data_IF_358694815598
#
_entry.id   IF_358694815598
#
_cell.length_a   1.000
_cell.length_b   1.000
_cell.length_c   1.000
_cell.angle_alpha   90.00
_cell.angle_beta   90.00
_cell.angle_gamma   90.00
#
_symmetry.space_group_name_H-M   'P 1'
#
loop_
_entity.id
_entity.type
_entity.pdbx_description
1 polymer ?
#
# COMPACT_ATOMS: atom_id res chain seq x y z
N UNK A 1 -2.44 -21.49 21.05
CA UNK A 1 -1.78 -20.83 20.18
C UNK A 1 -0.76 -20.81 19.74
N UNK A 2 0.34 -21.69 18.99
CA UNK A 2 1.32 -21.12 18.49
C UNK A 2 2.04 -20.44 18.26
N UNK A 3 2.81 -19.18 18.99
CA UNK A 3 3.14 -17.98 18.49
C UNK A 3 4.08 -18.44 18.00
N UNK A 4 4.22 -17.65 16.25
CA UNK A 4 4.79 -17.68 15.44
C UNK A 4 6.07 -16.81 15.74
N UNK A 5 7.37 -17.46 15.35
CA UNK A 5 8.44 -16.46 15.70
C UNK A 5 9.02 -15.44 14.16
N UNK A 6 9.24 -14.24 14.43
CA UNK A 6 9.67 -13.52 13.25
C UNK A 6 10.96 -14.45 12.43
N UNK A 7 10.75 -13.88 11.46
CA UNK A 7 11.96 -14.27 10.50
C UNK A 7 12.91 -13.26 10.35
N UNK A 8 14.60 -13.53 10.21
CA UNK A 8 15.31 -12.15 10.82
C UNK A 8 15.59 -12.31 8.57
N UNK A 9 15.79 -10.70 8.29
CA UNK A 9 15.71 -10.91 6.75
C UNK A 9 17.38 -9.44 6.94
N UNK A 10 17.49 -9.85 5.66
CA UNK A 10 18.94 -9.05 5.65
C UNK A 10 18.84 -7.92 4.55
N UNK A 11 18.98 -6.71 4.17
CA UNK A 11 18.67 -5.80 3.31
C UNK A 11 19.81 -6.31 2.54
N UNK A 12 19.77 -6.83 1.07
CA UNK A 12 21.02 -7.15 0.15
C UNK A 12 21.87 -5.97 0.02
N UNK A 13 21.50 -4.95 -0.28
CA UNK A 13 22.29 -3.35 -0.06
C UNK A 13 23.15 -3.20 0.75
N UNK A 14 23.11 -3.14 2.15
CA UNK A 14 23.82 -3.05 2.92
C UNK A 14 24.36 -3.70 4.37
N UNK A 15 23.34 -5.00 4.51
CA UNK A 15 23.14 -5.47 5.44
C UNK A 15 22.47 -5.25 6.93
N UNK A 16 21.69 -4.73 6.80
CA UNK A 16 20.80 -4.06 8.17
C UNK A 16 19.76 -5.06 7.94
N UNK A 17 19.57 -5.65 9.56
CA UNK A 17 18.59 -6.77 9.66
C UNK A 17 17.68 -6.42 10.66
N UNK A 18 16.21 -7.72 9.80
CA UNK A 18 15.01 -6.80 10.27
C UNK A 18 13.80 -7.86 10.68
N UNK A 19 13.20 -7.96 11.76
CA UNK A 19 12.06 -9.14 11.96
C UNK A 19 10.68 -8.90 10.95
N UNK A 20 10.52 -10.09 10.28
CA UNK A 20 9.71 -10.05 9.80
C UNK A 20 8.58 -11.00 9.68
N UNK A 21 7.43 -10.71 10.32
CA UNK A 21 6.42 -11.79 10.61
C UNK A 21 6.06 -12.48 9.57
N UNK A 22 5.87 -13.58 9.73
CA UNK A 22 5.45 -14.74 8.22
C UNK A 22 4.25 -14.17 7.94
N UNK A 23 3.86 -13.81 6.54
CA UNK A 23 2.16 -13.21 6.39
C UNK A 23 1.86 -14.48 6.26
N UNK A 24 0.47 -14.42 7.66
CA UNK A 24 -0.30 -16.11 7.71
C UNK A 24 -1.55 -15.88 6.80
N UNK A 25 -1.40 -16.89 5.62
CA UNK A 25 -2.31 -16.88 4.79
C UNK A 25 -3.79 -16.49 4.84
N UNK A 26 -3.97 -16.50 5.99
CA UNK A 26 -5.22 -16.26 6.65
C UNK A 26 -5.44 -14.88 7.36
N UNK A 27 -5.90 -13.74 6.63
CA UNK A 27 -6.27 -12.44 7.29
C UNK A 27 -7.11 -12.77 8.80
N UNK A 28 -6.75 -12.43 9.80
CA UNK A 28 -7.33 -12.44 11.29
C UNK A 28 -8.55 -12.22 10.98
N UNK A 29 -9.63 -12.70 12.08
CA UNK A 29 -10.80 -12.63 12.47
C UNK A 29 -11.28 -10.81 13.46
N UNK A 30 -11.59 -9.98 12.66
CA UNK A 30 -11.07 -8.32 13.51
C UNK A 30 -10.70 -7.93 12.60
N UNK A 31 -10.17 -8.13 11.50
CA UNK A 31 -9.30 -7.65 10.47
C UNK A 31 -10.17 -6.32 9.52
N UNK A 32 -9.88 -5.18 9.58
CA UNK A 32 -10.58 -4.27 8.86
C UNK A 32 -9.96 -3.63 7.43
N UNK A 33 -11.00 -3.79 6.61
CA UNK A 33 -10.43 -3.84 5.24
C UNK A 33 -10.89 -2.66 4.50
N UNK A 34 -10.23 -2.20 3.96
CA UNK A 34 -10.58 -0.62 2.84
C UNK A 34 -10.67 -1.25 1.73
N UNK A 35 -11.22 0.01 0.70
CA UNK A 35 -11.76 -0.45 -0.60
C UNK A 35 -10.24 -0.25 -1.56
N UNK A 36 -8.99 0.31 -1.00
CA UNK A 36 -8.38 -0.02 -1.74
C UNK A 36 -7.01 -0.97 -1.67
N UNK A 37 -7.71 -1.88 -0.93
CA UNK A 37 -7.02 -3.21 -0.83
C UNK A 37 -6.08 -3.07 0.80
N UNK A 38 -6.13 -1.72 1.79
CA UNK A 38 -5.10 -1.46 2.68
C UNK A 38 -6.12 -2.40 3.91
N UNK A 39 -5.61 -3.30 4.70
CA UNK A 39 -5.90 -3.54 5.92
C UNK A 39 -5.42 -3.14 7.34
N UNK A 40 -5.88 -3.33 8.53
CA UNK A 40 -5.37 -3.19 9.97
C UNK A 40 -5.55 -4.58 10.68
N UNK A 41 -5.02 -4.98 11.57
CA UNK A 41 -5.44 -5.84 12.37
C UNK A 41 -4.34 -5.42 13.97
N UNK A 42 -5.32 -5.53 14.84
CA UNK A 42 -4.92 -5.26 16.35
C UNK A 42 -3.83 -5.93 16.56
N UNK A 43 -3.30 -7.20 15.91
CA UNK A 43 -2.26 -8.25 16.07
C UNK A 43 -1.37 -8.86 15.13
N UNK A 44 -1.70 -7.90 13.66
CA UNK A 44 -0.75 -8.19 12.82
C UNK A 44 -0.47 -7.00 11.41
N UNK A 45 0.48 -6.95 11.22
CA UNK A 45 0.59 -6.03 10.53
C UNK A 45 0.84 -6.48 9.09
N UNK A 46 0.61 -5.28 8.24
CA UNK A 46 0.47 -5.85 6.55
C UNK A 46 1.96 -6.19 6.34
N UNK A 47 2.21 -7.42 5.99
CA UNK A 47 4.01 -7.31 5.32
C UNK A 47 3.93 -6.59 4.22
N UNK A 48 4.81 -5.33 4.61
CA UNK A 48 4.70 -4.57 3.46
C UNK A 48 5.44 -5.16 2.35
N UNK A 49 5.06 -4.96 0.76
CA UNK A 49 5.48 -5.24 -0.44
C UNK A 49 6.68 -5.00 -0.85
N UNK A 50 7.18 -4.00 -0.01
CA UNK A 50 8.90 -3.27 -0.15
C UNK A 50 8.77 -3.08 1.44
N UNK A 51 10.20 -3.44 1.82
CA UNK A 51 10.54 -3.13 3.34
C UNK A 51 11.77 -1.79 3.11
N UNK A 52 11.82 -0.79 3.64
CA UNK A 52 12.38 0.34 3.62
C UNK A 52 13.41 0.17 4.59
N UNK A 53 14.43 -0.13 4.00
CA UNK A 53 15.87 0.25 4.95
C UNK A 53 15.60 1.46 5.42
N UNK A 54 16.54 1.69 6.61
CA UNK A 54 17.22 2.56 7.65
C UNK A 54 18.60 3.02 6.87
N UNK A 55 18.98 2.30 6.33
CA UNK A 55 20.25 2.57 6.11
C UNK A 55 20.59 3.10 4.75
N UNK A 56 19.78 2.49 3.91
CA UNK A 56 19.48 2.96 2.68
C UNK A 56 19.04 3.52 2.02
N UNK A 57 18.01 4.24 2.90
CA UNK A 57 16.54 4.93 2.58
C UNK A 57 16.54 4.81 1.44
N UNK A 58 16.73 3.36 0.73
CA UNK A 58 16.16 2.37 -0.53
C UNK A 58 15.18 1.17 0.12
N UNK A 59 13.88 0.98 -0.58
CA UNK A 59 13.34 -0.05 -0.73
C UNK A 59 13.94 -1.43 -1.47
N UNK A 60 13.39 -2.37 -0.43
CA UNK A 60 13.98 -3.96 -0.97
C UNK A 60 12.65 -4.50 -0.87
N UNK A 61 12.63 -5.34 -1.71
CA UNK A 61 11.41 -6.71 -1.47
C UNK A 61 12.00 -7.69 -0.60
N UNK A 62 10.75 -8.39 -0.06
CA UNK A 62 10.89 -9.42 1.18
C UNK A 62 11.82 -10.79 0.55
N UNK A 63 11.38 -10.74 -0.96
CA UNK A 63 11.77 -11.73 -1.97
C UNK A 63 13.65 -11.87 -2.44
N UNK A 64 13.59 -10.17 -2.21
CA UNK A 64 15.08 -9.96 -2.76
C UNK A 64 16.09 -9.90 -1.47
N UNK A 65 15.27 -10.26 -0.16
CA UNK A 65 15.88 -10.14 1.07
C UNK A 65 16.88 -11.40 1.23
N UNK A 66 17.97 -11.73 2.16
CA UNK A 66 18.60 -12.59 2.40
C UNK A 66 17.76 -13.09 3.58
N UNK A 67 16.96 -14.56 3.72
CA UNK A 67 16.90 -14.95 5.08
C UNK A 67 18.45 -15.35 5.89
N UNK A 68 18.14 -14.85 7.17
CA UNK A 68 19.43 -15.17 8.21
C UNK A 68 19.10 -16.38 9.04
N UNK A 69 18.13 -16.40 9.47
CA UNK A 69 18.07 -17.11 10.66
C UNK A 69 16.46 -17.27 10.31
N UNK A 70 15.73 -17.93 11.26
CA UNK A 70 14.53 -18.74 11.36
C UNK A 70 14.46 -19.41 12.65
N UNK A 71 14.34 -18.10 13.70
CA UNK A 71 14.77 -18.69 15.14
C UNK A 71 13.33 -18.97 15.56
N UNK A 72 13.64 -20.26 16.73
CA UNK A 72 12.91 -20.63 17.94
C UNK A 72 12.50 -19.66 18.95
N UNK A 73 11.47 -20.00 19.98
CA UNK A 73 11.60 -18.69 20.77
C UNK A 73 12.60 -18.51 21.58
N UNK A 74 13.85 -19.20 22.01
CA UNK A 74 14.52 -19.08 22.95
C UNK A 74 15.79 -18.42 22.04
N UNK A 75 16.14 -18.81 20.86
CA UNK A 75 17.33 -18.09 19.84
C UNK A 75 16.81 -16.71 19.67
N UNK A 76 15.33 -16.57 19.84
CA UNK A 76 14.73 -15.07 19.12
C UNK A 76 14.62 -13.97 20.50
N UNK A 77 14.57 -14.21 21.80
CA UNK A 77 14.82 -13.74 23.30
C UNK A 77 16.60 -13.20 23.21
N UNK A 78 17.32 -14.40 22.95
CA UNK A 78 18.15 -14.51 22.98
C UNK A 78 19.44 -13.57 22.35
N UNK A 79 19.38 -13.90 20.93
CA UNK A 79 19.87 -12.91 19.66
C UNK A 79 19.40 -11.83 19.15
N UNK A 80 17.79 -11.83 18.57
CA UNK A 80 17.17 -11.16 17.67
C UNK A 80 16.03 -10.02 18.04
N UNK A 81 15.38 -10.66 19.53
CA UNK A 81 14.65 -9.91 20.02
C UNK A 81 14.83 -8.08 20.15
N UNK A 82 16.41 -7.47 19.77
CA UNK A 82 16.66 -5.97 19.85
C UNK A 82 16.51 -5.85 18.44
N UNK A 83 16.21 -6.61 17.37
CA UNK A 83 16.07 -5.88 16.02
C UNK A 83 15.02 -5.31 15.71
N UNK A 84 14.66 -4.36 14.90
CA UNK A 84 13.78 -3.67 14.52
C UNK A 84 12.78 -4.12 13.64
N UNK A 85 11.44 -4.64 13.50
CA UNK A 85 9.88 -4.86 13.19
C UNK A 85 10.94 -4.19 11.31
N UNK A 86 10.51 -4.96 10.20
CA UNK A 86 10.41 -4.37 9.18
C UNK A 86 9.29 -3.43 8.84
N UNK A 87 9.21 -2.35 8.09
CA UNK A 87 8.02 -1.17 8.08
C UNK A 87 8.26 -0.91 6.42
N UNK A 88 7.44 -0.46 6.03
CA UNK A 88 7.02 -0.06 4.61
C UNK A 88 8.17 1.31 4.48
N UNK A 89 8.94 2.00 3.58
CA UNK A 89 9.08 2.80 3.16
C UNK A 89 8.14 4.06 3.42
N UNK A 90 8.86 5.35 4.02
CA UNK A 90 8.17 6.39 4.32
C UNK A 90 7.81 6.77 3.00
N UNK A 91 6.84 7.68 2.55
CA UNK A 91 5.84 8.45 1.67
C UNK A 91 6.97 8.96 0.74
N UNK A 92 8.28 9.93 1.50
CA UNK A 92 9.03 9.88 0.90
C UNK A 92 10.47 9.37 0.28
N UNK A 93 10.66 8.71 0.70
CA UNK A 93 11.70 7.11 0.13
C UNK A 93 10.75 7.13 -1.04
N UNK A 94 9.80 6.54 -1.04
CA UNK A 94 8.92 6.09 -2.20
C UNK A 94 9.14 7.13 -3.37
N UNK A 95 8.64 8.33 -3.38
CA UNK A 95 8.46 9.37 -4.04
C UNK A 95 10.67 9.11 -4.77
N UNK A 96 11.50 9.33 -3.97
CA UNK A 96 12.39 9.34 -4.43
C UNK A 96 12.66 8.39 -5.02
N UNK A 97 12.17 7.07 -4.50
CA UNK A 97 12.38 5.51 -5.39
C UNK A 97 11.70 6.04 -7.07
N UNK A 98 10.48 5.99 -7.31
CA UNK A 98 9.95 6.36 -8.34
C UNK A 98 10.48 7.23 -8.99
N UNK A 99 11.27 8.35 -8.70
CA UNK A 99 11.72 9.24 -9.47
C UNK A 99 13.35 8.65 -10.03
N UNK A 100 13.87 8.26 -9.13
CA UNK A 100 15.34 7.83 -9.03
C UNK A 100 15.68 6.51 -10.00
N UNK A 101 14.73 5.45 -10.00
CA UNK A 101 14.77 4.36 -10.77
C UNK A 101 14.34 3.88 -12.09
N UNK A 102 15.78 4.46 -12.84
CA UNK A 102 15.30 4.40 -14.60
C UNK A 102 14.96 3.01 -15.44
N UNK A 103 14.77 1.92 -14.62
CA UNK A 103 14.70 0.44 -15.42
C UNK A 103 14.05 -0.57 -14.35
N UNK A 104 12.93 0.22 -13.95
CA UNK A 104 11.95 -0.69 -13.25
C UNK A 104 10.36 -1.22 -14.42
N UNK A 105 10.53 -2.83 -14.07
CA UNK A 105 9.80 -3.35 -14.38
C UNK A 105 8.16 -3.26 -14.32
N UNK A 106 7.34 -3.01 -14.48
CA UNK A 106 5.42 -2.65 -14.35
C UNK A 106 5.24 -3.15 -12.77
N UNK A 107 5.86 -4.66 -12.69
CA UNK A 107 5.15 -5.34 -11.50
C UNK A 107 5.50 -4.26 -10.56
N UNK A 108 6.92 -3.76 -10.25
CA UNK A 108 7.86 -3.23 -9.49
C UNK A 108 6.60 -1.77 -8.90
N UNK A 109 6.98 -1.23 -10.47
CA UNK A 109 6.06 -0.09 -10.67
C UNK A 109 5.07 -0.32 -9.41
N UNK A 110 3.97 -1.04 -10.09
CA UNK A 110 2.64 -1.14 -9.78
C UNK A 110 2.56 -1.92 -8.17
N UNK A 111 3.73 -1.86 -7.14
CA UNK A 111 3.91 -1.98 -6.21
C UNK A 111 4.13 -1.09 -5.61
N UNK A 112 5.40 -0.27 -5.96
CA UNK A 112 5.55 1.14 -5.17
C UNK A 112 4.65 1.69 -5.41
N UNK A 113 3.72 2.13 -6.34
CA UNK A 113 2.76 3.20 -6.36
C UNK A 113 1.60 2.48 -5.67
N UNK A 114 1.50 1.20 -5.48
CA UNK A 114 0.57 0.83 -4.56
C UNK A 114 0.87 1.20 -3.31
N UNK A 115 2.18 1.13 -2.81
CA UNK A 115 2.91 1.32 -1.34
C UNK A 115 2.43 3.25 -0.89
N UNK A 116 2.67 3.52 -2.60
CA UNK A 116 2.61 5.38 -1.94
C UNK A 116 1.34 5.88 -1.91
N UNK A 117 -0.08 5.16 -2.49
CA UNK A 117 -1.05 5.19 -2.24
C UNK A 117 -1.81 4.96 -0.70
N UNK A 118 -0.85 3.78 -0.26
CA UNK A 118 -1.30 3.64 1.00
C UNK A 118 -0.56 4.35 2.10
N UNK A 119 0.62 4.76 1.94
CA UNK A 119 1.32 5.90 2.61
C UNK A 119 0.95 7.02 2.70
N UNK A 120 0.14 7.73 1.97
CA UNK A 120 -0.34 8.64 1.49
C UNK A 120 -1.87 8.66 2.26
N UNK A 121 -2.90 7.70 1.82
CA UNK A 121 -4.13 7.57 2.35
C UNK A 121 -4.16 7.20 3.90
N UNK A 122 -3.26 6.26 4.05
CA UNK A 122 -3.81 5.90 5.84
C UNK A 122 -2.88 6.53 6.98
N UNK A 123 -1.56 7.15 6.42
CA UNK A 123 -0.80 7.74 7.41
C UNK A 123 -1.05 9.70 7.79
N UNK A 124 -1.14 9.59 8.74
CA UNK A 124 -1.28 11.43 9.24
C UNK A 124 0.01 12.56 8.43
N UNK A 125 1.24 11.35 8.28
CA UNK A 125 2.03 12.16 7.28
C UNK A 125 1.64 12.41 5.67
N UNK A 126 1.63 11.68 5.24
CA UNK A 126 1.00 11.42 4.14
C UNK A 126 -0.34 11.99 3.83
N UNK A 127 -1.46 12.15 4.55
CA UNK A 127 -1.97 12.96 4.31
C UNK A 127 -1.83 14.55 4.92
N UNK A 128 -1.04 14.85 5.75
CA UNK A 128 -0.20 16.36 5.57
C UNK A 128 0.52 16.58 4.78
N UNK A 129 1.08 16.27 3.85
CA UNK A 129 1.73 15.88 2.96
C UNK A 129 0.94 16.17 1.51
N UNK A 130 0.22 15.55 1.11
CA UNK A 130 -1.10 15.33 0.27
C UNK A 130 -1.81 17.00 0.32
N UNK A 131 -2.52 17.38 1.35
CA UNK A 131 -2.92 18.78 1.66
C UNK A 131 -1.98 20.02 1.41
N UNK A 132 -0.83 19.93 2.04
CA UNK A 132 -0.28 21.24 2.60
C UNK A 132 0.83 21.19 1.61
N UNK A 133 1.49 19.93 0.64
CA UNK A 133 2.37 20.72 -0.31
C UNK A 133 1.83 20.13 -1.85
N UNK A 134 1.50 21.10 -2.45
CA UNK A 134 0.91 21.24 -4.03
C UNK A 134 1.92 20.48 -5.05
N UNK A 135 3.27 20.59 -4.68
CA UNK A 135 4.03 19.57 -5.28
C UNK A 135 4.27 18.14 -5.67
N UNK A 136 3.87 17.77 -4.16
CA UNK A 136 3.66 16.74 -3.90
C UNK A 136 2.26 15.93 -3.96
N UNK A 137 1.66 16.84 -4.28
CA UNK A 137 0.01 16.62 -4.91
C UNK A 137 -0.18 16.34 -6.28
N UNK A 138 0.42 17.21 -6.98
CA UNK A 138 0.86 16.88 -8.30
C UNK A 138 1.49 15.65 -8.58
N UNK A 139 2.19 15.37 -7.95
CA UNK A 139 3.05 14.37 -8.49
C UNK A 139 2.75 13.01 -7.60
N UNK A 140 1.47 13.11 -6.88
CA UNK A 140 0.42 11.75 -6.44
C UNK A 140 -0.52 11.78 -7.38
N UNK A 141 -1.18 13.23 -7.60
CA UNK A 141 -2.04 12.57 -8.84
C UNK A 141 -1.49 11.62 -10.32
N UNK A 142 0.03 12.35 -10.73
CA UNK A 142 0.27 11.76 -11.64
C UNK A 142 0.59 10.11 -11.47
N UNK A 143 0.88 9.88 -10.41
CA UNK A 143 1.24 8.60 -9.57
C UNK A 143 -0.24 7.80 -9.60
N UNK A 144 -0.72 8.12 -9.06
CA UNK A 144 -2.58 7.10 -9.19
C UNK A 144 -3.12 7.06 -10.42
N UNK A 145 -2.70 8.17 -11.55
CA UNK A 145 -2.85 8.08 -13.13
C UNK A 145 -2.44 6.37 -13.45
N UNK A 146 -1.02 7.02 -12.76
CA UNK A 146 0.14 5.87 -13.58
C UNK A 146 -0.70 4.26 -13.05
N UNK A 147 -0.80 4.38 -11.74
CA UNK A 147 -1.02 3.27 -10.83
C UNK A 147 -2.38 2.34 -11.95
N UNK A 148 -3.45 3.57 -12.00
CA UNK A 148 -4.32 2.83 -12.84
C UNK A 148 -4.47 2.56 -13.57
N UNK A 149 -3.63 3.10 -14.60
CA UNK A 149 -3.42 2.34 -16.48
C UNK A 149 -2.49 0.62 -15.72
N UNK A 150 -2.00 0.48 -14.90
CA UNK A 150 -1.07 -0.65 -14.26
C UNK A 150 -2.38 -1.64 -14.19
N UNK A 151 -3.27 -1.74 -13.80
CA UNK A 151 -4.77 -2.47 -13.10
C UNK A 151 -5.12 -3.19 -14.15
N UNK A 152 -5.44 -4.41 -14.59
CA UNK A 152 -5.93 -4.92 -15.45
C UNK A 152 -7.49 -5.77 -14.80
N UNK A 153 -8.24 -4.57 -15.85
CA UNK A 153 -9.83 -4.32 -15.66
C UNK A 153 -10.26 -6.03 -15.59
N UNK A 154 -9.72 -6.94 -16.35
CA UNK A 154 -9.71 -8.40 -16.73
C UNK A 154 -9.83 -9.43 -15.28
N UNK A 155 -9.37 -8.65 -14.31
CA UNK A 155 -8.73 -9.38 -13.48
C UNK A 155 -9.61 -8.49 -12.29
N UNK A 156 -10.41 -9.48 -11.54
CA UNK A 156 -11.63 -8.74 -10.34
C UNK A 156 -10.85 -8.50 -9.33
N UNK A 157 -10.23 -8.84 -8.54
CA UNK A 157 -9.17 -8.17 -7.78
C UNK A 157 -8.59 -6.45 -8.00
N UNK A 158 -7.98 -6.58 -9.28
CA UNK A 158 -7.44 -5.54 -9.94
C UNK A 158 -8.74 -4.93 -10.55
N UNK A 159 -9.77 -4.74 -10.73
CA UNK A 159 -11.25 -4.08 -11.16
C UNK A 159 -11.58 -3.23 -10.23
N UNK A 160 -11.68 -3.73 -8.84
CA UNK A 160 -11.87 -3.14 -7.78
C UNK A 160 -11.29 -1.77 -7.08
N UNK A 161 -10.00 -2.32 -7.69
CA UNK A 161 -8.85 -1.18 -7.13
C UNK A 161 -8.44 0.20 -8.22
N UNK A 162 -8.82 -0.40 -9.35
CA UNK A 162 -8.67 0.46 -10.65
C UNK A 162 -10.18 1.36 -10.24
N UNK A 163 -10.92 1.27 -10.09
CA UNK A 163 -12.54 1.35 -9.71
C UNK A 163 -11.89 2.98 -8.23
N UNK A 164 -11.79 2.11 -7.24
CA UNK A 164 -10.80 2.59 -6.33
C UNK A 164 -10.10 3.93 -6.88
N UNK A 165 -8.97 3.80 -7.39
CA UNK A 165 -8.45 4.63 -8.04
C UNK A 165 -8.88 5.55 -8.86
N UNK A 166 -9.51 5.46 -9.54
CA UNK A 166 -10.48 6.72 -11.06
C UNK A 166 -11.44 7.27 -9.56
N UNK A 167 -12.03 7.00 -8.28
CA UNK A 167 -12.88 7.16 -7.44
C UNK A 167 -11.82 8.09 -6.79
N UNK A 168 -10.77 7.80 -6.34
CA UNK A 168 -9.63 8.81 -5.81
C UNK A 168 -8.78 10.22 -6.71
N UNK A 169 -9.06 9.53 -8.13
CA UNK A 169 -9.05 10.89 -8.93
C UNK A 169 -9.96 11.82 -9.24
N UNK A 170 -11.76 11.51 -9.25
CA UNK A 170 -11.82 11.95 -8.86
C UNK A 170 -13.65 11.85 -10.29
N UNK A 171 -12.75 10.73 -10.83
CA UNK A 171 -13.00 10.15 -12.36
C UNK A 171 -14.50 9.04 -12.23
N UNK A 172 -15.70 9.84 -11.06
CA UNK A 172 -16.65 9.33 -10.89
C UNK A 172 -17.20 8.10 -11.80
N UNK A 173 -17.43 8.96 -13.14
CA UNK A 173 -18.36 7.97 -14.17
C UNK A 173 -17.60 6.91 -14.65
N UNK A 174 -16.46 7.37 -14.44
CA UNK A 174 -15.75 6.07 -15.16
C UNK A 174 -15.40 5.27 -13.83
N UNK A 175 -15.05 5.82 -12.90
CA UNK A 175 -15.53 4.33 -11.30
C UNK A 175 -16.78 4.11 -11.44
N UNK A 176 -18.09 4.36 -11.64
CA UNK A 176 -19.39 3.38 -11.42
C UNK A 176 -19.41 2.38 -12.90
N UNK A 177 -19.14 3.20 -14.20
CA UNK A 177 -19.00 2.27 -14.94
C UNK A 177 -18.73 0.95 -14.96
N UNK A 178 -16.31 1.23 -14.43
CA UNK A 178 -16.25 -0.26 -14.09
C UNK A 178 -16.80 -1.07 -13.50
N UNK A 179 -17.60 -1.07 -12.46
CA UNK A 179 -18.57 -1.39 -11.33
C UNK A 179 -19.64 -1.81 -11.56
N UNK A 180 -20.26 -1.64 -13.11
CA UNK A 180 -21.78 -1.80 -13.53
C UNK A 180 -22.01 -3.64 -13.20
N UNK A 181 -20.83 -4.22 -13.51
CA UNK A 181 -21.30 -6.07 -13.58
C UNK A 181 -20.84 -6.54 -12.04
N UNK A 182 -20.48 -5.89 -10.89
CA UNK A 182 -19.48 -6.18 -9.78
C UNK A 182 -20.51 -6.08 -8.80
N UNK A 183 -20.89 -7.38 -8.31
CA UNK A 183 -22.01 -7.31 -7.15
C UNK A 183 -21.56 -7.73 -5.66
N UNK A 184 -19.94 -7.60 -5.37
CA UNK A 184 -19.07 -8.01 -4.40
C UNK A 184 -19.76 -6.34 -2.83
N UNK A 185 -19.44 -6.61 -1.57
CA UNK A 185 -20.28 -5.63 -0.83
C UNK A 185 -18.90 -4.24 -1.05
N UNK A 186 -17.91 -4.89 -1.56
CA UNK A 186 -16.53 -4.01 -1.88
C UNK A 186 -17.10 -3.04 -2.38
N UNK A 187 -17.57 -3.56 -3.88
CA UNK A 187 -18.13 -2.62 -5.08
C UNK A 187 -19.00 -1.76 -4.39
N UNK A 188 -19.87 -2.17 -3.76
CA UNK A 188 -21.30 -1.77 -3.54
C UNK A 188 -20.52 -0.42 -2.59
N UNK A 189 -19.71 -0.28 -1.74
CA UNK A 189 -19.36 0.35 -0.89
C UNK A 189 -18.39 1.38 -1.57
N UNK A 190 -17.94 1.12 -2.89
CA UNK A 190 -17.10 1.83 -3.63
C UNK A 190 -18.19 2.69 -4.43
N UNK A 191 -19.20 2.18 -4.92
CA UNK A 191 -20.45 2.74 -5.95
C UNK A 191 -21.18 3.69 -4.82
N UNK A 192 -21.41 3.45 -3.57
CA UNK A 192 -21.87 4.39 -2.62
C UNK A 192 -21.00 5.69 -2.28
N UNK A 193 -19.76 5.58 -2.06
CA UNK A 193 -18.92 6.68 -1.88
C UNK A 193 -18.67 7.61 -3.19
N UNK A 194 -18.64 6.85 -4.31
CA UNK A 194 -18.51 7.95 -5.71
C UNK A 194 -19.83 8.36 -6.32
N UNK A 195 -21.12 7.96 -5.81
CA UNK A 195 -22.31 8.98 -5.61
C UNK A 195 -22.38 10.34 -4.87
N UNK A 196 -21.98 9.87 -3.42
CA UNK A 196 -21.89 10.93 -3.11
C UNK A 196 -21.11 12.17 -3.13
N UNK A 197 -19.77 11.51 -3.06
CA UNK A 197 -18.95 12.92 -3.91
C UNK A 197 -19.46 13.65 -5.12
N UNK A 198 -20.23 13.04 -6.57
CA UNK A 198 -20.04 13.02 -7.34
C UNK A 198 -21.66 13.94 -7.05
N UNK A 199 -23.10 13.56 -6.35
CA UNK A 199 -23.64 14.91 -5.95
C UNK A 199 -23.36 15.83 -5.29
N UNK A 200 -22.10 15.96 -4.41
CA UNK A 200 -21.60 17.05 -4.05
C UNK A 200 -21.20 18.33 -4.70
N UNK A 201 -20.43 17.59 -5.92
CA UNK A 201 -19.85 18.63 -6.69
C UNK A 201 -20.95 19.42 -7.81
N UNK A 202 -22.02 18.64 -7.83
CA UNK A 202 -23.25 18.97 -8.11
C UNK A 202 -23.89 20.07 -7.84
N UNK A 203 -24.08 20.11 -7.03
CA UNK A 203 -25.00 21.22 -5.99
C UNK A 203 -23.85 22.34 -5.48
N UNK A 204 -22.50 22.34 -5.58
CA UNK A 204 -21.82 23.16 -5.58
C UNK A 204 -21.55 24.03 -6.53
N UNK A 205 -22.06 23.36 -7.81
CA UNK A 205 -21.72 24.13 -9.24
C UNK A 205 -23.01 25.17 -9.56
N UNK A 206 -24.63 24.42 -8.90
CA UNK A 206 -25.54 24.95 -9.06
C UNK A 206 -25.94 26.59 -8.36
N UNK A 207 -24.50 26.68 -7.44
CA UNK A 207 -24.92 27.95 -6.76
C UNK A 207 -23.89 29.01 -6.94
N UNK A 208 -22.98 29.40 -7.93
CA UNK A 208 -23.20 30.44 -8.80
C UNK A 208 -23.82 30.93 -9.78
#
# INVERSE_FOLDING_TARGET
MTEEMPVVIECPSCGERYLIWAAMSELPQGTTYYSDGYFTSDNKWRTPEIIGCVTCELGFTPQSGKIIATPNREEFLQHWSHLKPAQPPTTGALVLELRARKNMDTTMEKVLRKELWYSTSHTTAGKNLLENNAKFRNFWNDSMVQLEALFDRNNPAELLLKAEANRQLGHYEQCLELLLGEQSNMAEAIRNAAQRENCTLLVVAGKK
#
